data_IF_941836866765
#
_entry.id   IF_941836866765
#
_cell.length_a   1.000
_cell.length_b   1.000
_cell.length_c   1.000
_cell.angle_alpha   90.00
_cell.angle_beta   90.00
_cell.angle_gamma   90.00
#
_symmetry.space_group_name_H-M   'P 1'
#
loop_
_entity.id
_entity.type
_entity.pdbx_description
1 polymer ?
#
# COMPACT_ATOMS: atom_id res chain seq x y z
N UNK A 1 -30.64 -44.34 -29.10
CA UNK A 1 -29.51 -43.60 -29.28
C UNK A 1 -29.51 -42.05 -29.49
N UNK A 2 -29.40 -41.45 -27.67
CA UNK A 2 -29.32 -40.09 -27.47
C UNK A 2 -27.85 -39.76 -27.04
N UNK A 3 -27.62 -38.31 -28.30
CA UNK A 3 -26.41 -37.48 -27.86
C UNK A 3 -26.61 -36.59 -27.02
N UNK A 4 -25.63 -37.08 -26.20
CA UNK A 4 -24.99 -35.88 -24.78
C UNK A 4 -24.22 -34.99 -25.87
N UNK A 5 -25.15 -33.87 -25.56
CA UNK A 5 -24.47 -32.68 -26.20
C UNK A 5 -23.60 -32.15 -24.86
N UNK A 6 -22.41 -32.19 -24.51
CA UNK A 6 -21.75 -32.14 -23.89
C UNK A 6 -21.02 -30.40 -23.92
N UNK A 7 -22.12 -30.06 -23.37
CA UNK A 7 -21.64 -28.07 -23.48
C UNK A 7 -20.51 -27.64 -22.59
N UNK A 8 -19.73 -27.50 -23.17
CA UNK A 8 -18.60 -26.95 -22.57
C UNK A 8 -18.64 -25.34 -22.37
N UNK A 9 -19.01 -25.40 -21.12
CA UNK A 9 -19.12 -24.04 -20.52
C UNK A 9 -17.50 -23.12 -20.98
N UNK A 10 -17.95 -22.54 -21.76
CA UNK A 10 -17.20 -21.11 -22.03
C UNK A 10 -16.16 -20.23 -20.99
N UNK A 11 -15.45 -20.53 -20.27
CA UNK A 11 -14.73 -19.77 -18.98
C UNK A 11 -14.33 -18.70 -19.50
N UNK A 12 -14.57 -17.61 -19.59
CA UNK A 12 -14.03 -16.26 -19.89
C UNK A 12 -13.01 -16.08 -18.83
N UNK A 13 -11.73 -16.06 -19.29
CA UNK A 13 -10.78 -15.82 -17.71
C UNK A 13 -11.14 -14.62 -17.47
N UNK A 14 -11.59 -14.65 -15.58
CA UNK A 14 -12.01 -13.63 -15.04
C UNK A 14 -10.63 -12.52 -15.08
N UNK A 15 -10.77 -10.88 -15.71
CA UNK A 15 -9.87 -10.03 -15.23
C UNK A 15 -8.83 -10.17 -14.00
N UNK A 16 -7.43 -10.27 -14.28
CA UNK A 16 -6.95 -9.92 -13.23
C UNK A 16 -7.26 -8.93 -12.53
N UNK A 17 -6.90 -9.11 -11.19
CA UNK A 17 -7.00 -7.71 -10.22
C UNK A 17 -5.61 -6.79 -10.65
N UNK A 18 -5.89 -5.96 -11.11
CA UNK A 18 -5.25 -4.64 -11.56
C UNK A 18 -5.28 -4.00 -10.01
N UNK A 19 -4.25 -3.12 -9.40
CA UNK A 19 -3.60 -2.23 -8.37
C UNK A 19 -3.95 -0.65 -9.26
N UNK A 20 -4.85 -0.55 -8.64
CA UNK A 20 -5.05 0.83 -9.52
C UNK A 20 -5.10 2.48 -8.33
N UNK A 21 -4.81 2.26 -7.34
CA UNK A 21 -5.50 2.50 -6.14
C UNK A 21 -4.70 2.34 -4.92
N UNK A 22 -3.40 2.97 -4.83
CA UNK A 22 -2.61 2.62 -3.04
C UNK A 22 -2.94 3.49 -2.09
N UNK A 23 -3.00 3.70 -1.03
CA UNK A 23 -3.36 4.22 0.27
C UNK A 23 -2.27 3.66 1.07
N UNK A 24 -1.32 5.02 1.06
CA UNK A 24 -0.01 4.77 2.45
C UNK A 24 -0.56 6.03 3.50
N UNK A 25 -1.08 5.16 4.70
CA UNK A 25 -1.14 5.70 5.74
C UNK A 25 0.13 6.12 6.89
N UNK A 26 0.15 6.84 7.10
CA UNK A 26 1.72 7.10 7.49
C UNK A 26 1.67 8.59 8.66
N UNK A 27 2.63 8.61 10.13
CA UNK A 27 1.95 9.66 10.81
C UNK A 27 3.35 10.58 10.59
N UNK A 28 3.92 10.36 9.51
CA UNK A 28 5.01 11.06 9.29
C UNK A 28 6.54 11.16 9.62
N UNK A 29 6.22 9.88 10.52
CA UNK A 29 7.49 10.09 11.56
C UNK A 29 9.03 9.40 10.87
N UNK A 30 10.06 9.48 11.30
CA UNK A 30 10.99 8.80 11.27
C UNK A 30 11.10 7.35 10.00
N UNK A 31 10.07 6.85 10.12
CA UNK A 31 10.32 5.29 9.08
C UNK A 31 9.64 6.06 8.05
N UNK A 32 9.13 6.73 8.47
CA UNK A 32 7.67 7.45 6.99
C UNK A 32 8.57 7.42 5.63
N UNK A 33 9.77 7.58 5.54
CA UNK A 33 10.94 7.45 4.13
C UNK A 33 10.86 6.11 3.88
N UNK A 34 11.15 5.36 4.38
CA UNK A 34 10.83 3.99 3.99
C UNK A 34 9.91 3.08 3.48
N UNK A 35 8.49 3.32 4.57
CA UNK A 35 7.46 3.28 3.84
C UNK A 35 7.10 3.84 2.72
N UNK A 36 7.38 5.53 2.29
CA UNK A 36 7.24 5.66 1.05
C UNK A 36 7.64 5.18 0.00
N UNK A 37 9.35 4.71 0.22
CA UNK A 37 9.50 4.17 -0.74
C UNK A 37 9.20 2.52 -1.18
N UNK A 38 8.21 2.38 0.11
CA UNK A 38 7.88 0.90 -0.12
C UNK A 38 6.48 1.07 -1.24
N UNK A 39 5.73 1.84 -0.82
CA UNK A 39 3.99 2.63 -1.80
C UNK A 39 4.82 2.90 -3.19
N UNK A 40 5.33 3.75 -3.29
CA UNK A 40 6.16 4.04 -4.53
C UNK A 40 6.97 3.16 -5.28
N UNK A 41 7.22 2.17 -4.81
CA UNK A 41 7.94 1.03 -6.10
C UNK A 41 6.47 -0.13 -6.63
N UNK A 42 5.53 0.00 -5.39
CA UNK A 42 4.35 -0.17 -5.87
C UNK A 42 3.81 0.10 -7.08
N UNK A 43 2.95 1.25 -6.54
CA UNK A 43 2.99 3.15 -7.36
C UNK A 43 3.40 2.53 -9.03
N UNK A 44 4.63 2.17 -8.61
CA UNK A 44 5.65 2.79 -10.08
C UNK A 44 5.80 1.75 -11.07
N UNK A 45 5.54 0.15 -10.18
CA UNK A 45 5.53 -1.21 -11.41
C UNK A 45 4.03 -1.27 -11.57
N UNK A 46 3.00 -1.07 -11.28
CA UNK A 46 1.76 -0.69 -11.28
C UNK A 46 1.24 -0.02 -12.10
N UNK A 47 1.66 1.58 -12.21
CA UNK A 47 1.48 2.94 -12.60
C UNK A 47 0.08 3.00 -12.18
N UNK A 48 -0.23 3.09 -10.54
CA UNK A 48 -0.98 3.32 -10.04
C UNK A 48 -1.41 4.49 -9.16
N UNK A 49 -2.49 4.85 -9.03
CA UNK A 49 -2.54 6.53 -7.64
C UNK A 49 -2.30 6.03 -6.46
N UNK A 50 -1.32 6.73 -5.64
CA UNK A 50 -0.90 6.86 -4.75
C UNK A 50 -1.46 8.09 -3.73
N UNK A 51 -2.27 7.50 -2.86
CA UNK A 51 -2.82 8.46 -1.68
C UNK A 51 -1.95 8.36 -0.67
N UNK A 52 -1.34 9.71 -0.26
CA UNK A 52 -0.07 9.66 1.05
C UNK A 52 -1.54 10.10 2.13
N UNK A 53 -2.22 9.60 2.98
CA UNK A 53 -2.90 10.34 4.04
C UNK A 53 -2.30 9.92 5.35
N UNK A 54 -2.80 11.27 5.88
CA UNK A 54 -2.21 11.22 7.52
C UNK A 54 -3.13 12.29 7.91
N UNK A 55 -3.16 11.87 9.54
CA UNK A 55 -4.45 11.94 9.92
C UNK A 55 -3.23 13.25 11.00
N UNK A 56 -3.89 14.46 10.93
CA UNK A 56 -2.71 15.53 12.03
C UNK A 56 -3.26 15.88 13.57
N UNK A 57 -3.15 15.48 14.55
CA UNK A 57 -3.43 16.15 15.72
C UNK A 57 -2.03 17.54 15.96
N UNK A 58 -2.58 18.72 15.84
CA UNK A 58 -2.16 19.91 16.35
C UNK A 58 -1.51 20.37 14.91
N UNK A 59 -0.92 20.92 15.02
CA UNK A 59 0.02 21.91 14.49
C UNK A 59 0.95 21.85 12.92
N UNK A 60 0.65 22.59 11.88
CA UNK A 60 1.66 22.36 10.92
C UNK A 60 2.08 21.51 10.47
N UNK A 61 0.79 21.15 9.20
CA UNK A 61 1.51 19.89 8.32
C UNK A 61 2.20 19.32 7.90
N UNK A 62 2.49 21.00 6.95
CA UNK A 62 3.24 21.19 5.44
C UNK A 62 5.01 21.05 5.93
N UNK A 63 4.95 21.04 7.24
CA UNK A 63 6.53 20.83 7.93
C UNK A 63 6.66 19.26 7.52
N UNK A 64 5.49 18.46 8.04
CA UNK A 64 6.40 17.25 8.06
C UNK A 64 6.46 16.43 6.66
N UNK A 65 5.29 16.66 5.74
CA UNK A 65 5.58 16.64 4.26
C UNK A 65 6.73 16.67 3.60
N UNK A 66 7.76 17.82 3.92
CA UNK A 66 8.96 18.46 3.60
C UNK A 66 9.79 17.10 4.18
N UNK A 67 9.99 16.22 5.11
CA UNK A 67 10.65 15.58 5.40
C UNK A 67 10.59 14.18 4.75
N UNK A 68 9.37 14.18 3.42
CA UNK A 68 9.40 13.22 2.93
C UNK A 68 10.53 13.32 1.69
N UNK A 69 11.15 12.58 0.87
CA UNK A 69 11.93 12.49 -0.21
C UNK A 69 10.80 13.28 -1.26
N UNK A 70 10.78 13.64 -2.57
CA UNK A 70 10.12 14.21 -3.37
C UNK A 70 10.32 12.84 -4.73
N UNK A 71 8.65 12.29 -5.23
CA UNK A 71 8.89 11.48 -5.99
C UNK A 71 9.91 11.58 -7.16
N UNK A 72 10.17 12.52 -7.56
CA UNK A 72 10.93 12.64 -8.58
C UNK A 72 12.04 12.61 -7.96
N UNK A 73 12.72 12.68 -6.74
CA UNK A 73 14.33 12.37 -6.33
C UNK A 73 14.42 10.96 -6.24
N UNK A 74 13.45 10.27 -5.69
CA UNK A 74 13.34 8.78 -5.63
C UNK A 74 13.67 8.40 -6.73
N UNK A 75 13.26 8.46 -7.77
CA UNK A 75 12.43 7.62 -9.00
C UNK A 75 14.02 8.20 -9.69
N UNK A 76 14.67 9.63 -9.68
CA UNK A 76 15.86 9.25 -10.45
C UNK A 76 16.94 8.35 -9.52
N UNK A 77 17.11 8.45 -8.21
CA UNK A 77 17.38 7.68 -7.17
C UNK A 77 17.43 5.99 -7.47
N UNK A 78 16.57 5.69 -8.40
CA UNK A 78 16.16 4.12 -8.79
C UNK A 78 16.53 4.01 -10.10
N UNK A 79 16.49 5.01 -11.01
CA UNK A 79 16.92 5.48 -12.48
C UNK A 79 16.16 5.06 -13.25
N UNK A 80 14.37 4.93 -12.67
CA UNK A 80 13.73 5.08 -13.33
C UNK A 80 13.38 6.60 -14.25
N UNK A 81 13.95 7.85 -13.88
CA UNK A 81 13.78 8.76 -14.29
C UNK A 81 15.27 9.09 -14.64
N UNK A 82 15.73 9.94 -15.89
CA UNK A 82 17.07 10.39 -15.67
C UNK A 82 16.91 11.39 -14.99
N UNK A 83 17.86 12.20 -14.27
CA UNK A 83 18.08 13.36 -13.80
C UNK A 83 17.51 14.80 -14.46
N UNK A 84 17.73 14.62 -15.82
CA UNK A 84 17.30 16.08 -16.40
C UNK A 84 15.94 15.87 -17.24
N UNK A 85 15.49 14.68 -16.74
CA UNK A 85 14.26 14.50 -17.50
C UNK A 85 13.22 15.86 -17.35
N UNK A 86 12.28 16.04 -18.56
CA UNK A 86 11.27 16.45 -18.85
C UNK A 86 9.86 16.91 -17.62
N UNK A 87 8.94 17.47 -17.70
CA UNK A 87 7.92 17.06 -17.11
C UNK A 87 7.18 16.13 -18.00
N UNK A 88 7.28 15.98 -19.23
CA UNK A 88 6.57 14.83 -20.23
C UNK A 88 7.20 13.64 -19.45
N UNK A 89 8.10 13.10 -19.40
CA UNK A 89 8.94 12.24 -19.34
C UNK A 89 8.94 11.51 -18.03
N UNK A 90 8.43 12.34 -16.97
CA UNK A 90 7.44 11.88 -15.78
C UNK A 90 5.93 11.58 -15.53
N UNK A 91 5.41 12.75 -16.41
CA UNK A 91 4.25 12.09 -16.53
C UNK A 91 3.88 10.76 -17.66
N UNK A 92 4.84 10.56 -18.52
CA UNK A 92 4.81 8.77 -18.94
C UNK A 92 5.34 7.85 -18.19
N UNK A 93 5.66 7.81 -17.04
CA UNK A 93 5.68 6.85 -15.83
C UNK A 93 4.20 6.32 -15.61
N UNK A 94 3.08 7.44 -15.49
CA UNK A 94 1.68 7.37 -14.82
C UNK A 94 1.97 7.13 -13.65
N UNK A 95 2.48 7.73 -12.78
CA UNK A 95 2.65 8.19 -11.28
C UNK A 95 2.04 9.52 -10.97
N UNK A 96 1.12 8.95 -10.07
CA UNK A 96 0.07 10.04 -9.63
C UNK A 96 -0.22 10.08 -7.96
N UNK A 97 0.70 10.94 -7.49
CA UNK A 97 0.96 11.13 -5.85
C UNK A 97 -0.21 12.16 -5.22
N UNK A 98 -0.97 11.67 -4.77
CA UNK A 98 -1.83 13.03 -4.18
C UNK A 98 -1.74 12.83 -2.38
N UNK A 99 -1.04 13.99 -1.69
CA UNK A 99 -1.21 14.32 -0.13
C UNK A 99 -2.49 14.42 0.12
N UNK A 100 -3.01 13.62 0.72
CA UNK A 100 -4.01 13.72 1.35
C UNK A 100 -4.30 13.92 3.31
N UNK A 101 -4.24 15.28 3.65
CA UNK A 101 -4.54 15.57 4.98
C UNK A 101 -5.79 15.51 5.39
N UNK A 102 -6.20 15.47 6.70
CA UNK A 102 -7.46 15.01 7.73
C UNK A 102 -6.60 15.78 8.73
N UNK A 103 -7.24 16.40 9.56
CA UNK A 103 -7.44 16.86 10.79
C UNK A 103 -8.88 16.08 11.95
N UNK A 104 -8.15 15.10 12.51
CA UNK A 104 -9.27 14.32 13.24
C UNK A 104 -9.59 14.91 15.02
N UNK A 105 -11.23 15.55 15.29
CA UNK A 105 -11.24 15.99 16.06
C UNK A 105 -11.40 14.95 17.27
N UNK A 106 -11.69 13.99 16.36
CA UNK A 106 -12.23 12.80 17.21
C UNK A 106 -10.96 12.37 17.88
N UNK A 107 -11.09 11.42 19.17
CA UNK A 107 -10.16 11.00 20.23
C UNK A 107 -9.79 9.70 19.76
N UNK A 108 -10.40 9.29 18.63
CA UNK A 108 -10.55 7.74 17.87
C UNK A 108 -9.61 7.80 16.65
N UNK A 109 -8.42 8.02 16.43
CA UNK A 109 -7.85 7.90 15.44
C UNK A 109 -7.97 6.75 14.48
N UNK A 110 -8.67 5.12 14.75
CA UNK A 110 -8.17 4.36 14.27
C UNK A 110 -9.61 4.42 13.67
N UNK A 111 -10.66 5.05 14.10
CA UNK A 111 -12.14 5.36 13.50
C UNK A 111 -11.96 6.27 12.35
N UNK A 112 -11.37 7.23 12.68
CA UNK A 112 -10.86 8.21 11.60
C UNK A 112 -10.32 7.89 10.16
N UNK A 113 -9.32 7.10 10.69
CA UNK A 113 -8.34 6.07 9.73
C UNK A 113 -9.41 5.96 8.74
N UNK A 114 -10.21 4.69 9.49
CA UNK A 114 -10.97 3.26 9.16
C UNK A 114 -12.31 4.05 8.09
N UNK A 115 -12.55 4.94 8.25
CA UNK A 115 -13.58 5.80 7.35
C UNK A 115 -12.84 6.61 6.45
N UNK A 116 -11.49 7.25 6.32
CA UNK A 116 -11.23 7.94 5.54
C UNK A 116 -10.62 6.90 4.47
N UNK A 117 -9.88 6.01 4.37
CA UNK A 117 -9.60 4.85 3.67
C UNK A 117 -10.76 3.54 3.07
N UNK A 118 -12.12 3.88 3.65
CA UNK A 118 -13.27 3.80 3.04
C UNK A 118 -13.70 4.41 2.04
N UNK A 119 -13.46 5.62 2.34
CA UNK A 119 -14.17 6.51 1.19
C UNK A 119 -13.29 7.02 -0.31
N UNK A 120 -11.71 6.32 -0.17
CA UNK A 120 -10.60 6.24 -0.36
C UNK A 120 -10.86 5.02 -1.49
N UNK A 121 -11.45 3.90 -0.96
CA UNK A 121 -11.18 2.54 -1.76
C UNK A 121 -10.57 1.81 -2.11
N UNK A 122 -9.50 2.00 -1.40
CA UNK A 122 -8.32 1.55 -2.33
C UNK A 122 -8.12 0.04 -2.42
N UNK A 123 -7.16 -0.63 -3.62
CA UNK A 123 -6.55 -1.69 -4.21
C UNK A 123 -5.69 -2.48 -2.87
N UNK A 124 -5.06 -1.65 -2.44
CA UNK A 124 -4.21 -1.94 -1.38
C UNK A 124 -3.61 -0.55 -0.56
N UNK A 125 -3.78 -1.22 0.97
CA UNK A 125 -3.56 -0.14 1.73
C UNK A 125 -2.01 -0.73 2.69
N UNK A 126 -1.24 0.50 2.37
CA UNK A 126 0.07 -0.03 3.55
C UNK A 126 -0.12 0.90 4.66
N UNK A 127 0.32 0.23 5.42
CA UNK A 127 0.41 0.72 7.17
C UNK A 127 1.91 0.28 7.75
N UNK A 128 2.38 1.12 8.08
CA UNK A 128 3.83 1.18 8.96
C UNK A 128 3.35 0.64 10.40
N UNK A 129 3.76 -0.54 10.72
CA UNK A 129 4.02 -1.38 12.29
C UNK A 129 4.76 -0.89 13.32
N UNK A 130 4.48 -0.17 14.22
CA UNK A 130 6.02 -0.48 15.24
C UNK A 130 6.13 -1.64 15.83
N UNK A 131 7.52 -2.27 15.52
CA UNK A 131 7.78 -3.49 15.83
C UNK A 131 8.01 -3.64 17.73
N UNK A 132 7.01 -3.35 18.22
CA UNK A 132 7.45 -3.27 19.94
C UNK A 132 7.37 -4.15 20.55
N UNK A 133 8.81 -4.38 20.51
CA UNK A 133 9.18 -6.01 21.43
C UNK A 133 8.45 -5.71 23.30
N UNK A 134 7.83 -6.48 23.35
CA UNK A 134 7.01 -7.11 24.84
C UNK A 134 6.25 -5.78 25.57
N UNK A 135 6.33 -5.80 27.04
CA UNK A 135 5.40 -4.85 27.70
C UNK A 135 4.77 -3.99 27.06
N UNK A 136 5.28 -3.05 26.04
CA UNK A 136 4.45 -2.38 25.38
C UNK A 136 3.19 -2.52 24.68
N UNK A 137 3.71 -3.83 24.11
CA UNK A 137 2.21 -3.87 23.22
C UNK A 137 0.92 -4.13 23.91
N UNK A 138 0.90 -4.21 25.32
CA UNK A 138 0.22 -4.47 25.87
C UNK A 138 -0.98 -2.84 26.47
N UNK A 139 -0.06 -2.03 26.67
CA UNK A 139 -0.66 -0.61 26.84
C UNK A 139 -0.89 0.55 25.72
N UNK A 140 -0.33 -0.08 24.48
CA UNK A 140 -0.70 1.15 23.69
C UNK A 140 -1.29 0.22 22.48
N UNK A 141 -2.83 0.24 22.07
CA UNK A 141 -3.27 -1.14 20.52
C UNK A 141 -2.35 -0.06 19.72
N UNK A 142 -1.90 -0.97 18.83
CA UNK A 142 -1.81 -0.75 17.21
C UNK A 142 -2.70 0.21 16.71
N UNK A 143 -2.71 1.34 16.09
CA UNK A 143 -3.79 1.63 15.21
C UNK A 143 -3.93 0.71 13.58
N UNK A 144 -2.93 0.56 13.87
CA UNK A 144 -3.00 -0.57 12.12
C UNK A 144 -3.47 -1.75 11.97
N UNK A 145 -3.88 -2.30 13.39
CA UNK A 145 -4.50 -3.97 12.99
C UNK A 145 -6.05 -3.52 12.77
N UNK A 146 -6.65 -2.63 14.22
CA UNK A 146 -7.78 -2.47 13.77
C UNK A 146 -8.41 -1.76 12.78
N UNK A 147 -7.77 -0.87 12.11
CA UNK A 147 -8.10 -0.25 10.72
C UNK A 147 -7.98 -1.48 9.31
N UNK A 148 -7.05 -2.45 9.60
CA UNK A 148 -7.28 -3.69 8.17
C UNK A 148 -7.94 -4.38 8.73
N UNK A 149 -8.50 -4.71 9.90
CA UNK A 149 -9.91 -5.48 10.20
C UNK A 149 -11.20 -5.11 9.62
N UNK A 150 -11.62 -3.47 9.29
CA UNK A 150 -12.69 -3.27 9.78
C UNK A 150 -12.35 -2.43 7.79
N UNK A 151 -11.66 -1.83 6.98
CA UNK A 151 -11.16 -2.05 6.08
C UNK A 151 -11.89 -3.14 5.05
N UNK A 152 -11.40 -4.21 5.11
CA UNK A 152 -12.27 -5.41 4.18
C UNK A 152 -10.90 -5.47 2.96
N UNK A 153 -9.82 -4.36 3.11
CA UNK A 153 -9.09 -4.64 1.85
C UNK A 153 -7.52 -5.37 1.73
N UNK A 154 -7.67 -5.23 1.28
CA UNK A 154 -5.67 -5.51 0.94
C UNK A 154 -4.60 -4.93 1.66
N UNK A 155 -3.90 -5.53 2.61
CA UNK A 155 -3.68 -4.81 3.23
C UNK A 155 -1.65 -5.38 3.89
N UNK A 156 -1.13 -4.36 3.07
CA UNK A 156 0.28 -4.67 3.55
C UNK A 156 0.78 -3.82 4.50
N UNK A 157 1.19 -4.27 5.89
CA UNK A 157 2.37 -4.39 6.93
C UNK A 157 3.54 -4.41 6.54
N UNK A 158 4.20 -2.80 7.01
CA UNK A 158 5.19 -3.29 7.17
C UNK A 158 6.22 -3.10 8.24
N UNK A 159 6.99 -3.59 8.77
CA UNK A 159 7.45 -3.63 10.13
C UNK A 159 8.71 -2.38 10.36
N UNK A 160 8.81 -1.59 11.14
CA UNK A 160 9.76 -0.67 11.45
C UNK A 160 11.03 -1.85 11.58
N UNK A 161 12.63 -0.92 11.08
CA UNK A 161 13.26 -2.32 11.49
C UNK A 161 13.64 -3.44 10.88
N UNK A 162 12.70 -4.36 10.32
CA UNK A 162 12.88 -5.11 9.31
C UNK A 162 13.26 -4.68 7.87
N UNK A 163 14.15 -5.68 7.25
CA UNK A 163 14.58 -5.67 5.91
C UNK A 163 13.10 -6.00 4.80
N UNK A 164 13.04 -4.36 4.62
CA UNK A 164 11.92 -3.99 4.30
C UNK A 164 11.48 -4.94 2.95
N UNK A 165 10.45 -5.07 1.83
CA UNK A 165 10.10 -5.87 0.82
C UNK A 165 10.60 -5.26 -0.55
N UNK A 166 11.07 -3.93 -0.21
CA UNK A 166 11.56 -2.74 -0.93
C UNK A 166 12.89 -2.63 -0.30
N UNK A 167 13.85 -2.73 -1.66
CA UNK A 167 14.99 -1.87 -1.25
C UNK A 167 15.27 -0.31 -1.29
N UNK A 168 14.97 0.68 -0.50
CA UNK A 168 14.72 2.27 -0.87
C UNK A 168 15.50 2.79 -1.49
N UNK A 169 17.05 2.14 -1.52
CA UNK A 169 17.87 2.90 -2.22
C UNK A 169 17.77 2.37 -3.91
N UNK A 170 17.22 1.56 -4.27
CA UNK A 170 17.46 1.15 -5.74
C UNK A 170 15.55 0.75 -5.70
N UNK A 171 14.80 0.86 -5.02
CA UNK A 171 13.39 0.83 -5.83
C UNK A 171 13.13 -0.80 -5.87
N UNK A 172 13.76 -1.66 -6.15
CA UNK A 172 13.47 -3.20 -5.93
C UNK A 172 12.93 -3.69 -5.37
N UNK A 173 11.94 -4.66 -5.51
CA UNK A 173 11.21 -5.75 -4.81
C UNK A 173 12.00 -7.03 -4.19
N UNK A 174 12.21 -7.08 -3.16
CA UNK A 174 13.23 -8.37 -2.55
C UNK A 174 12.46 -9.43 -2.30
N UNK A 175 11.51 -9.29 -2.76
CA UNK A 175 10.55 -10.85 -2.32
C UNK A 175 10.62 -11.90 -3.32
N UNK A 176 11.48 -12.85 -2.39
CA UNK A 176 11.63 -14.34 -2.94
C UNK A 176 11.04 -15.81 -2.78
N UNK A 177 10.48 -15.52 -1.26
CA UNK A 177 9.22 -16.35 -0.97
C UNK A 177 8.04 -16.27 -0.34
N UNK A 178 7.25 -16.22 -0.38
CA UNK A 178 5.77 -15.73 0.04
C UNK A 178 5.34 -17.48 0.75
N UNK A 179 5.11 -16.67 2.59
CA UNK A 179 4.18 -17.96 2.57
C UNK A 179 2.57 -17.31 2.73
N UNK A 180 1.88 -18.53 2.56
CA UNK A 180 0.44 -18.46 2.42
C UNK A 180 0.39 -19.26 3.08
N UNK A 181 -0.70 -18.70 4.87
CA UNK A 181 -1.35 -19.48 5.66
C UNK A 181 -2.72 -20.07 4.81
N UNK A 182 -3.03 -21.19 4.73
CA UNK A 182 -4.23 -21.86 4.10
C UNK A 182 -5.08 -22.00 5.35
N UNK A 183 -6.08 -21.85 5.19
CA UNK A 183 -7.52 -21.89 6.43
C UNK A 183 -8.92 -22.35 5.46
N UNK A 184 -9.49 -23.73 5.94
CA UNK A 184 -10.31 -23.82 5.25
C UNK A 184 -11.81 -22.96 5.57
N UNK A 185 -11.73 -21.56 5.64
CA UNK A 185 -12.50 -20.54 6.11
C UNK A 185 -12.13 -19.33 4.79
N UNK A 186 -11.31 -19.46 4.56
CA UNK A 186 -10.62 -18.75 3.65
C UNK A 186 -11.05 -19.30 1.94
N UNK A 187 -11.50 -18.68 0.58
CA UNK A 187 -11.63 -19.45 -0.40
C UNK A 187 -10.27 -19.44 -1.12
N UNK A 188 -9.54 -19.99 -1.62
CA UNK A 188 -8.42 -20.15 -1.97
C UNK A 188 -8.09 -19.26 -2.94
N UNK A 189 -8.84 -18.86 -4.04
CA UNK A 189 -9.04 -18.27 -5.17
C UNK A 189 -8.73 -16.63 -4.49
N UNK A 190 -9.39 -16.17 -4.00
CA UNK A 190 -9.20 -15.03 -2.71
C UNK A 190 -7.73 -14.74 -2.90
N UNK A 191 -7.23 -15.69 -2.26
CA UNK A 191 -5.89 -15.61 -1.81
C UNK A 191 -4.86 -15.53 -2.97
N UNK A 192 -4.97 -16.18 -4.19
CA UNK A 192 -4.38 -16.36 -5.14
C UNK A 192 -4.75 -14.95 -6.06
N UNK A 193 -5.80 -14.39 -6.16
CA UNK A 193 -6.12 -12.79 -6.81
C UNK A 193 -5.24 -12.29 -6.07
N UNK A 194 -5.28 -11.91 -4.70
CA UNK A 194 -4.30 -11.36 -3.74
C UNK A 194 -3.16 -11.46 -4.08
N UNK A 195 -2.69 -12.25 -3.90
CA UNK A 195 -0.89 -12.41 -3.99
C UNK A 195 -0.87 -12.22 -5.57
N UNK A 196 -2.00 -12.35 -6.52
CA UNK A 196 -0.94 -12.25 -7.66
C UNK A 196 -1.31 -10.38 -8.12
N UNK A 197 -2.20 -9.79 -7.34
CA UNK A 197 -1.90 -8.41 -7.07
C UNK A 197 -0.45 -7.67 -6.60
N UNK A 198 -0.06 -8.54 -5.98
CA UNK A 198 1.08 -7.95 -5.32
C UNK A 198 2.03 -8.16 -6.00
N UNK A 199 2.19 -9.22 -6.83
CA UNK A 199 3.48 -9.83 -7.54
C UNK A 199 3.86 -9.24 -8.76
N UNK A 200 2.37 -9.12 -9.94
CA UNK A 200 2.50 -8.49 -10.69
C UNK A 200 2.29 -6.92 -10.92
#
# INVERSE_FOLDING_TARGET
MSADSDSVESTTPKPRPELRRIVLATDLGADSVDLFAHALAFVAKARAELYLLHIAHGEHPEALWRKLPTVRALLERWGMLAANADQAAFEALGIRVHPVQMRSIDADLSLALTRRVAELAPDLLILGTHARTGFERLTNPSVAEPVARDVHRATLFVADHARGLVDAGTGALRLRRVLVPITAAVPQQRLIDELTLLLT
#
